data_IF_373301595315
#
_entry.id   IF_373301595315
#
_cell.length_a   1.000
_cell.length_b   1.000
_cell.length_c   1.000
_cell.angle_alpha   90.00
_cell.angle_beta   90.00
_cell.angle_gamma   90.00
#
_symmetry.space_group_name_H-M   'P 1'
#
loop_
_entity.id
_entity.type
_entity.pdbx_description
1 polymer ?
#
# COMPACT_ATOMS: atom_id res chain seq x y z
N UNK A 1 -4.21 38.41 7.40
CA UNK A 1 -2.66 37.62 7.84
C UNK A 1 -2.64 36.51 7.84
N UNK A 2 -2.51 35.52 6.51
CA UNK A 2 -3.44 33.93 6.46
C UNK A 2 -2.03 33.49 5.81
N UNK A 3 -1.20 34.15 5.24
CA UNK A 3 -0.14 33.05 4.48
C UNK A 3 0.88 32.14 4.21
N UNK A 4 0.64 31.58 5.69
CA UNK A 4 1.61 30.67 6.20
C UNK A 4 1.33 28.94 6.35
N UNK A 5 -0.27 29.38 6.20
CA UNK A 5 -1.20 28.11 6.65
C UNK A 5 -1.82 27.52 5.29
N UNK A 6 -1.70 28.05 3.91
CA UNK A 6 -2.45 27.80 2.46
C UNK A 6 -1.86 27.22 2.01
N UNK A 7 0.04 26.81 2.46
CA UNK A 7 0.87 26.00 1.42
C UNK A 7 0.42 24.48 1.15
N UNK A 8 -0.65 23.95 1.60
CA UNK A 8 -0.94 22.69 1.06
C UNK A 8 -1.00 22.47 -0.45
N UNK A 9 -1.31 23.76 -0.84
CA UNK A 9 -0.77 23.56 -2.53
C UNK A 9 0.39 23.23 -3.48
N UNK A 10 1.20 22.57 -2.58
CA UNK A 10 2.14 23.13 -3.33
C UNK A 10 3.10 24.02 -3.81
N UNK A 11 2.80 24.94 -3.07
CA UNK A 11 3.56 26.54 -4.12
C UNK A 11 4.95 26.80 -3.08
N UNK A 12 4.84 26.17 -1.85
CA UNK A 12 5.88 26.84 -1.28
C UNK A 12 7.59 25.79 -1.79
N UNK A 13 8.31 26.39 -2.70
CA UNK A 13 9.63 25.57 -3.25
C UNK A 13 10.59 24.95 -2.80
N UNK A 14 10.31 25.31 -1.25
CA UNK A 14 11.41 24.43 -0.28
C UNK A 14 10.59 23.41 0.73
N UNK A 15 9.82 22.93 0.26
CA UNK A 15 8.41 21.66 0.29
C UNK A 15 9.25 20.90 -0.41
N UNK A 16 9.27 19.48 -0.29
CA UNK A 16 9.78 17.73 -0.94
C UNK A 16 8.18 17.79 -1.68
N UNK A 17 8.15 17.72 -2.68
CA UNK A 17 7.06 17.18 -3.57
C UNK A 17 6.47 15.74 -3.04
N UNK A 18 5.61 15.40 -3.29
CA UNK A 18 4.69 14.16 -2.89
C UNK A 18 5.29 13.05 -3.96
N UNK A 19 5.79 13.52 -5.04
CA UNK A 19 6.94 12.97 -5.83
C UNK A 19 8.11 12.28 -5.56
N UNK A 20 8.61 13.06 -4.87
CA UNK A 20 9.90 12.96 -4.30
C UNK A 20 9.64 12.03 -3.02
N UNK A 21 8.99 12.68 -2.33
CA UNK A 21 9.02 11.22 -0.98
C UNK A 21 8.29 9.99 -1.72
N UNK A 22 7.46 9.84 -2.73
CA UNK A 22 7.44 8.56 -3.50
C UNK A 22 8.34 7.91 -4.28
N UNK A 23 9.27 8.92 -4.35
CA UNK A 23 10.79 8.19 -5.00
C UNK A 23 11.46 7.92 -4.23
N UNK A 24 11.82 8.36 -3.22
CA UNK A 24 12.58 8.27 -1.87
C UNK A 24 12.45 6.64 -1.37
N UNK A 25 10.80 6.68 -1.30
CA UNK A 25 10.34 5.35 -0.64
C UNK A 25 10.39 4.56 -1.46
N UNK A 26 10.08 4.20 -3.10
CA UNK A 26 10.48 3.34 -4.08
C UNK A 26 11.74 3.02 -3.73
N UNK A 27 12.74 3.61 -3.73
CA UNK A 27 14.38 3.31 -3.39
C UNK A 27 14.93 2.68 -2.52
N UNK A 28 13.99 3.45 -1.38
CA UNK A 28 14.64 2.73 0.44
C UNK A 28 13.88 1.30 0.39
N UNK A 29 12.94 1.36 -0.50
CA UNK A 29 11.84 -0.28 -0.17
C UNK A 29 12.23 -1.09 -1.50
N UNK A 30 13.13 -0.65 -2.86
CA UNK A 30 13.20 -1.67 -3.58
C UNK A 30 12.30 -1.74 -4.82
N UNK A 31 11.61 -0.94 -4.55
CA UNK A 31 9.86 -1.03 -5.14
C UNK A 31 9.58 -0.40 -6.52
N UNK A 32 8.99 -0.94 -7.25
CA UNK A 32 8.07 0.15 -8.79
C UNK A 32 6.91 0.76 -8.58
N UNK A 33 6.86 1.37 -9.03
CA UNK A 33 5.44 2.18 -9.18
C UNK A 33 4.11 0.83 -9.41
N UNK A 34 4.38 -0.19 -10.19
CA UNK A 34 3.35 -1.02 -10.45
C UNK A 34 3.26 -2.03 -9.78
N UNK A 35 4.42 -2.15 -8.53
CA UNK A 35 4.89 -3.44 -7.71
C UNK A 35 5.28 -2.58 -6.25
N UNK A 36 4.38 -1.76 -5.44
CA UNK A 36 4.75 -0.90 -3.91
C UNK A 36 4.74 -2.26 -3.03
N UNK A 37 6.00 -2.22 -2.53
CA UNK A 37 6.05 -3.40 -1.03
C UNK A 37 5.76 -2.27 0.08
N UNK A 38 5.14 -1.66 0.05
CA UNK A 38 4.78 -0.11 1.28
C UNK A 38 3.42 0.46 0.22
N UNK A 39 2.05 0.53 1.70
CA UNK A 39 1.51 1.76 0.79
C UNK A 39 1.62 3.58 2.39
N UNK A 40 1.20 4.29 2.26
CA UNK A 40 1.03 4.98 2.94
C UNK A 40 -0.33 5.79 3.23
N UNK A 41 -1.03 5.23 4.44
CA UNK A 41 -2.29 5.47 4.74
C UNK A 41 -2.15 6.98 5.85
N UNK A 42 -3.51 7.63 5.70
CA UNK A 42 -3.50 8.84 6.45
C UNK A 42 -4.73 8.82 7.00
N UNK A 43 -5.14 9.24 8.68
CA UNK A 43 -5.94 9.99 9.20
C UNK A 43 -5.84 11.66 8.87
N UNK A 44 -7.00 12.37 8.32
CA UNK A 44 -6.71 13.56 8.14
C UNK A 44 -7.99 14.56 8.19
N UNK A 45 -7.76 16.00 8.32
CA UNK A 45 -8.91 16.47 7.93
C UNK A 45 -8.79 16.46 6.32
N UNK A 46 -9.69 15.67 5.44
CA UNK A 46 -10.11 15.63 4.35
C UNK A 46 -10.27 16.75 3.41
N UNK A 47 -11.75 17.71 4.02
CA UNK A 47 -12.42 18.59 3.34
C UNK A 47 -12.02 19.74 3.77
N UNK A 48 -12.79 20.92 3.22
CA UNK A 48 -13.39 22.23 4.14
C UNK A 48 -15.08 22.16 4.84
N UNK A 49 -15.22 21.17 5.04
CA UNK A 49 -16.77 20.94 6.00
C UNK A 49 -15.76 20.22 7.09
N UNK A 50 -15.03 19.41 7.37
CA UNK A 50 -14.05 18.75 8.37
C UNK A 50 -12.90 19.41 8.76
N UNK A 51 -12.84 20.72 8.02
CA UNK A 51 -11.53 21.92 8.44
C UNK A 51 -12.50 22.79 9.48
N UNK A 52 -14.08 23.11 9.03
CA UNK A 52 -14.53 23.89 9.53
C UNK A 52 -15.13 23.39 10.93
N UNK A 53 -15.10 22.98 11.16
CA UNK A 53 -15.91 22.10 12.06
C UNK A 53 -14.38 22.02 13.24
N UNK A 54 -13.66 21.65 12.86
CA UNK A 54 -12.16 21.61 13.98
C UNK A 54 -11.69 23.14 13.45
N UNK A 55 -11.77 23.86 13.07
CA UNK A 55 -11.18 24.78 12.95
C UNK A 55 -12.09 26.07 14.42
N UNK A 56 -12.93 25.61 15.15
CA UNK A 56 -13.59 26.58 15.98
C UNK A 56 -12.53 25.96 17.45
N UNK A 57 -12.08 24.62 17.61
CA UNK A 57 -10.70 24.07 18.25
C UNK A 57 -9.19 24.79 18.21
N UNK A 58 -9.37 24.44 16.71
CA UNK A 58 -7.91 25.16 16.27
C UNK A 58 -7.80 25.82 15.10
N UNK A 59 -7.89 27.12 15.09
CA UNK A 59 -7.81 28.41 14.02
C UNK A 59 -6.66 27.23 13.18
N UNK A 60 -5.91 27.39 13.28
CA UNK A 60 -4.74 26.71 12.18
C UNK A 60 -4.79 25.77 11.22
N UNK A 61 -5.95 24.81 11.68
CA UNK A 61 -6.33 23.80 11.25
C UNK A 61 -6.52 23.66 10.02
N UNK A 62 -5.83 23.08 8.85
CA UNK A 62 -5.95 22.87 6.84
C UNK A 62 -6.29 21.40 6.91
N UNK A 63 -6.44 21.50 5.78
CA UNK A 63 -6.62 19.98 5.08
C UNK A 63 -5.47 18.90 4.64
N UNK A 64 -5.41 17.92 4.69
CA UNK A 64 -3.98 17.70 4.61
C UNK A 64 -3.87 16.67 3.11
N UNK A 65 -4.23 17.89 2.36
CA UNK A 65 -4.33 17.45 0.87
C UNK A 65 -2.45 17.08 0.82
N UNK A 66 -1.67 16.89 1.38
CA UNK A 66 -0.28 16.51 0.80
C UNK A 66 -0.37 15.08 1.09
N UNK A 67 -1.05 14.46 2.16
CA UNK A 67 -1.31 13.66 2.65
C UNK A 67 -2.29 12.61 2.12
N UNK A 68 -3.26 13.29 1.78
CA UNK A 68 -4.74 12.48 0.70
C UNK A 68 -3.80 11.94 -0.56
N UNK A 69 -2.90 13.02 -1.01
CA UNK A 69 -2.06 12.47 -2.16
C UNK A 69 -1.35 11.77 -2.34
N UNK A 70 -0.71 12.07 -0.62
CA UNK A 70 0.34 10.36 -0.90
C UNK A 70 -0.05 9.19 -0.70
N UNK A 71 -1.22 8.96 -0.15
CA UNK A 71 -2.45 7.94 0.37
C UNK A 71 -2.12 7.70 -0.96
N UNK A 72 -3.17 8.46 -1.95
CA UNK A 72 -3.57 7.80 -3.44
C UNK A 72 -2.39 7.46 -4.34
N UNK A 73 -1.05 7.80 -4.20
CA UNK A 73 -0.34 7.31 -5.23
C UNK A 73 0.32 6.17 -4.57
N UNK A 74 0.47 5.99 -3.54
CA UNK A 74 0.63 4.56 -2.76
C UNK A 74 -0.33 3.51 -2.68
N UNK A 75 -1.90 3.90 -2.98
CA UNK A 75 -2.53 2.91 -2.52
C UNK A 75 -3.16 2.76 -1.21
N UNK A 76 -2.77 3.52 -0.50
CA UNK A 76 -3.14 3.50 0.83
C UNK A 76 -4.76 4.56 0.92
N UNK A 77 -4.60 3.90 2.04
CA UNK A 77 -6.00 4.37 3.04
C UNK A 77 -6.39 6.18 3.32
N UNK A 78 -7.56 6.36 3.70
CA UNK A 78 -7.95 7.89 3.63
C UNK A 78 -8.62 7.69 4.64
N UNK A 79 -8.84 8.09 5.77
CA UNK A 79 -9.99 8.40 7.23
C UNK A 79 -10.10 9.94 7.35
N UNK A 80 -10.63 10.31 7.54
CA UNK A 80 -11.48 11.33 8.46
C UNK A 80 -11.51 11.52 9.71
N UNK A 81 -10.48 12.73 9.96
CA UNK A 81 -10.68 12.93 11.94
C UNK A 81 -11.95 13.23 12.36
N UNK A 82 -12.76 13.86 11.08
CA UNK A 82 -14.09 14.46 11.71
C UNK A 82 -14.96 12.81 12.00
N UNK A 83 -14.59 11.49 11.18
CA UNK A 83 -15.12 10.36 11.59
C UNK A 83 -15.88 10.24 13.15
N UNK A 84 -16.64 10.01 13.18
CA UNK A 84 -17.05 9.25 14.77
C UNK A 84 -16.63 7.97 15.20
N UNK A 85 -16.24 7.67 14.56
CA UNK A 85 -15.19 6.67 14.90
C UNK A 85 -14.21 5.71 13.54
N UNK A 86 -13.03 5.47 14.03
CA UNK A 86 -11.75 5.12 13.51
C UNK A 86 -11.51 3.73 12.87
N UNK A 87 -12.90 2.85 13.63
CA UNK A 87 -12.68 1.51 13.44
C UNK A 87 -12.59 1.21 11.92
N UNK A 88 -13.37 1.63 10.79
CA UNK A 88 -13.67 1.67 9.70
C UNK A 88 -12.20 1.93 8.71
N UNK A 89 -11.76 3.10 9.37
CA UNK A 89 -10.67 3.19 8.44
C UNK A 89 -9.29 2.14 9.23
N UNK A 90 -9.16 2.11 10.66
CA UNK A 90 -8.68 1.16 10.73
C UNK A 90 -8.19 -0.56 10.72
N UNK A 91 -9.66 -0.82 10.17
CA UNK A 91 -9.79 -2.42 9.33
C UNK A 91 -9.38 -2.11 8.07
N UNK A 92 -9.31 -0.82 7.67
CA UNK A 92 -8.76 -1.21 5.79
C UNK A 92 -7.68 -0.80 5.86
N UNK A 93 -6.84 0.02 6.85
CA UNK A 93 -5.37 -0.24 6.60
C UNK A 93 -4.91 -1.60 6.82
N UNK A 94 -5.60 -2.33 8.20
CA UNK A 94 -5.17 -3.37 8.59
C UNK A 94 -5.17 -4.61 7.17
N UNK A 95 -6.49 -4.50 6.45
CA UNK A 95 -6.82 -5.20 5.39
C UNK A 95 -5.39 -4.70 4.49
N UNK A 96 -4.79 -3.91 4.53
CA UNK A 96 -3.79 -3.54 3.27
C UNK A 96 -2.43 -4.11 3.66
N UNK A 97 -2.49 -4.24 5.07
CA UNK A 97 -0.98 -4.40 5.53
C UNK A 97 -0.87 -6.28 5.55
N UNK A 98 -1.83 -7.12 5.44
CA UNK A 98 -2.13 -8.08 5.28
C UNK A 98 -2.00 -8.50 3.57
N UNK A 99 -2.44 -7.76 2.85
CA UNK A 99 -2.22 -7.62 1.70
C UNK A 99 -0.60 -7.51 1.18
N UNK A 100 -0.23 -6.41 1.75
CA UNK A 100 1.08 -6.37 1.34
C UNK A 100 2.05 -7.61 1.89
N UNK A 101 1.48 -8.02 2.76
CA UNK A 101 2.33 -8.96 3.97
C UNK A 101 2.66 -10.70 3.23
N UNK A 102 1.16 -10.48 2.59
CA UNK A 102 1.04 -11.86 1.90
C UNK A 102 1.25 -11.85 0.45
N UNK A 103 1.95 -11.08 -0.12
CA UNK A 103 2.40 -11.07 -1.84
C UNK A 103 3.80 -11.19 -2.24
N UNK A 104 4.05 -12.19 -2.84
CA UNK A 104 5.43 -12.36 -3.27
C UNK A 104 5.77 -12.16 -4.67
N UNK A 105 6.25 -10.90 -5.09
CA UNK A 105 6.55 -10.32 -6.62
C UNK A 105 7.35 -11.50 -7.26
N UNK A 106 6.91 -11.71 -8.50
CA UNK A 106 8.09 -12.19 -9.18
C UNK A 106 9.19 -11.31 -10.58
N UNK A 107 9.98 -12.14 -10.29
CA UNK A 107 11.08 -11.04 -11.09
C UNK A 107 11.20 -11.41 -12.78
N UNK A 108 10.14 -12.51 -13.01
CA UNK A 108 9.49 -12.91 -14.56
C UNK A 108 8.29 -13.08 -14.73
N UNK A 109 7.83 -13.03 -15.98
CA UNK A 109 6.23 -13.49 -16.00
C UNK A 109 6.30 -15.07 -16.30
N UNK A 110 5.65 -15.74 -15.50
CA UNK A 110 5.44 -17.09 -15.36
C UNK A 110 4.90 -17.57 -16.22
N UNK A 111 4.18 -18.76 -16.67
CA UNK A 111 3.48 -19.75 -17.10
C UNK A 111 2.54 -20.16 -16.07
N UNK A 112 1.70 -19.47 -16.12
CA UNK A 112 0.84 -19.64 -15.04
C UNK A 112 0.67 -21.17 -14.42
N UNK A 113 0.42 -22.12 -15.37
CA UNK A 113 0.23 -23.39 -14.89
C UNK A 113 1.15 -24.62 -14.55
N UNK A 114 2.56 -23.61 -14.77
CA UNK A 114 4.08 -24.35 -14.11
C UNK A 114 4.32 -23.77 -12.78
N UNK A 115 4.20 -23.02 -12.09
CA UNK A 115 3.80 -22.52 -10.90
C UNK A 115 3.96 -23.11 -9.77
N UNK A 116 4.86 -23.41 -9.16
CA UNK A 116 5.18 -24.53 -7.70
C UNK A 116 5.89 -23.06 -6.82
N UNK A 117 4.81 -23.74 -5.58
CA UNK A 117 5.08 -22.50 -4.15
C UNK A 117 5.60 -23.84 -3.38
N UNK A 118 6.88 -23.42 -2.83
CA UNK A 118 6.92 -24.54 -1.99
C UNK A 118 7.71 -23.59 -0.24
N UNK A 119 7.28 -23.96 0.46
CA UNK A 119 7.37 -23.02 2.01
C UNK A 119 8.12 -24.03 3.30
N UNK A 120 9.01 -23.78 3.83
CA UNK A 120 9.99 -24.31 4.26
C UNK A 120 9.84 -25.46 4.29
N UNK A 121 10.48 -26.05 2.74
CA UNK A 121 10.87 -27.00 2.05
C UNK A 121 8.85 -28.01 1.96
N UNK A 122 7.72 -27.37 2.38
CA UNK A 122 6.71 -28.08 1.86
C UNK A 122 5.91 -27.70 0.76
N UNK A 123 5.65 -28.14 -0.49
CA UNK A 123 5.04 -27.79 -1.13
C UNK A 123 3.70 -27.67 -0.77
N UNK A 124 3.58 -26.02 -1.20
CA UNK A 124 1.94 -25.36 -0.68
C UNK A 124 0.27 -25.23 -1.64
N UNK A 125 -0.04 -25.74 -1.38
CA UNK A 125 -1.61 -25.63 -2.32
C UNK A 125 -1.63 -24.70 -3.02
N UNK A 126 -2.05 -24.59 -4.40
CA UNK A 126 -2.70 -23.63 -5.05
C UNK A 126 -4.34 -23.55 -4.54
N UNK A 127 -4.62 -22.75 -4.09
CA UNK A 127 -5.84 -22.47 -3.16
C UNK A 127 -6.70 -21.04 -2.56
N UNK A 128 -7.32 -20.35 -3.23
CA UNK A 128 -7.71 -19.60 -2.85
C UNK A 128 -8.03 -18.71 -1.39
N UNK A 129 -8.46 -19.95 -0.57
CA UNK A 129 -9.01 -19.98 0.80
C UNK A 129 -7.94 -20.54 1.45
N UNK A 130 -6.71 -21.39 1.86
CA UNK A 130 -6.00 -22.00 2.40
C UNK A 130 -4.67 -22.61 1.54
N UNK A 131 -3.91 -21.37 0.32
CA UNK A 131 -2.93 -21.48 0.08
C UNK A 131 -2.62 -20.69 -0.55
N UNK A 132 -2.12 -20.75 -1.73
CA UNK A 132 -2.10 -19.38 -2.79
C UNK A 132 -2.65 -19.39 -4.66
N UNK A 133 -2.44 -18.12 -4.46
CA UNK A 133 -2.83 -17.65 -6.02
C UNK A 133 -1.87 -17.13 -7.22
N UNK A 134 -1.75 -16.51 -8.25
CA UNK A 134 -1.12 -15.91 -9.02
C UNK A 134 -2.08 -15.06 -9.63
N UNK A 135 -1.67 -13.33 -8.86
CA UNK A 135 -2.09 -12.63 -9.06
C UNK A 135 -1.08 -11.71 -10.91
N UNK A 136 -1.87 -12.04 -11.91
CA UNK A 136 -1.19 -11.90 -13.31
C UNK A 136 -0.54 -10.33 -13.50
N UNK A 137 -1.94 -9.37 -12.90
CA UNK A 137 -1.72 -7.43 -12.82
C UNK A 137 -0.53 -7.04 -11.70
N UNK A 138 -0.26 -7.82 -10.89
CA UNK A 138 0.70 -7.60 -10.21
C UNK A 138 2.29 -8.54 -10.32
N UNK A 139 1.91 -9.27 -11.21
CA UNK A 139 3.11 -10.46 -11.13
C UNK A 139 3.48 -11.34 -9.99
N UNK A 140 2.52 -11.32 -8.94
CA UNK A 140 3.00 -11.82 -7.69
C UNK A 140 2.09 -13.59 -7.65
N UNK A 141 2.70 -13.98 -6.51
CA UNK A 141 2.10 -15.37 -5.50
C UNK A 141 1.39 -14.26 -4.54
N UNK A 142 0.21 -14.47 -4.13
CA UNK A 142 -0.80 -14.13 -3.07
C UNK A 142 -1.02 -15.36 -2.62
N UNK A 143 -0.50 -15.63 -0.85
CA UNK A 143 -1.30 -16.48 0.33
C UNK A 143 -2.68 -16.02 0.66
N UNK A 144 -2.79 -17.17 1.30
CA UNK A 144 -4.16 -16.92 1.65
C UNK A 144 -4.45 -17.86 3.24
N UNK A 145 -5.45 -17.68 4.07
CA UNK A 145 -5.87 -17.86 4.80
C UNK A 145 -4.32 -18.57 5.68
N UNK A 146 -4.78 -20.38 5.35
CA UNK A 146 -3.70 -20.78 6.91
C UNK A 146 -2.63 -21.37 6.09
N UNK A 147 -2.60 -20.62 4.66
CA UNK A 147 -1.12 -21.18 3.57
C UNK A 147 -0.54 -19.65 3.33
N UNK A 148 -0.77 -18.85 4.30
CA UNK A 148 0.06 -17.32 4.55
C UNK A 148 1.38 -17.99 5.62
N UNK A 149 2.65 -17.68 5.27
CA UNK A 149 3.94 -18.24 5.71
C UNK A 149 4.18 -17.21 7.18
N UNK A 150 4.42 -17.79 7.61
CA UNK A 150 5.26 -17.26 9.03
C UNK A 150 6.04 -16.21 8.68
N UNK A 151 6.37 -15.30 9.78
CA UNK A 151 7.45 -14.32 9.60
C UNK A 151 9.16 -14.50 9.30
N UNK A 152 9.64 -15.94 9.32
CA UNK A 152 10.69 -16.33 8.77
C UNK A 152 10.69 -17.78 8.40
N UNK A 153 9.62 -18.26 7.25
CA UNK A 153 9.54 -19.01 6.54
C UNK A 153 10.64 -18.68 5.36
N UNK A 154 10.82 -20.20 4.46
CA UNK A 154 11.43 -20.24 3.85
C UNK A 154 10.59 -20.04 2.03
N UNK A 155 10.83 -18.88 1.46
CA UNK A 155 9.52 -19.34 0.24
C UNK A 155 10.61 -19.27 -1.01
N UNK A 156 10.22 -20.51 -1.35
CA UNK A 156 10.59 -20.90 -2.92
C UNK A 156 9.22 -20.87 -3.82
N UNK A 157 9.59 -19.99 -5.28
CA UNK A 157 9.01 -19.97 -6.19
C UNK A 157 9.42 -20.49 -7.50
N UNK A 158 9.11 -21.51 -8.22
CA UNK A 158 9.77 -22.43 -9.48
C UNK A 158 8.40 -22.48 -10.66
N UNK A 159 9.02 -21.93 -11.59
CA UNK A 159 8.21 -21.56 -12.79
C UNK A 159 8.64 -21.77 -14.34
N UNK A 160 8.07 -22.45 -15.70
CA UNK A 160 8.58 -21.82 -16.78
C UNK A 160 8.07 -20.38 -17.07
N UNK A 161 9.36 -19.60 -17.68
CA UNK A 161 8.97 -17.49 -17.93
C UNK A 161 7.83 -18.16 -19.03
N UNK A 162 7.35 -17.32 -18.89
CA UNK A 162 6.41 -17.22 -20.19
C UNK A 162 7.42 -16.35 -21.02
N UNK A 163 6.87 -16.84 -22.79
CA UNK A 163 7.82 -16.49 -23.87
C UNK A 163 9.46 -17.00 -24.00
N UNK A 164 9.33 -17.97 -23.55
CA UNK A 164 10.62 -18.87 -24.12
C UNK A 164 10.12 -19.72 -25.24
N UNK A 165 9.42 -19.45 -26.26
CA UNK A 165 9.46 -20.59 -27.83
C UNK A 165 10.35 -19.94 -28.47
#
# INVERSE_FOLDING_TARGET
MNSGITDHNYTNPNLISVDQVVGQLDVLTGSKASNRQYNVSTITVMDETCRSQHSQASPSTVVGQRYIDLAGKTAGIVGSVCDQSYASSLNFIQQKLVELTTQFPLQRLPNPNTIKVVVDNVLEAQDPVNGWTYNSAANAIVFHGTGVPGASALISVTFDPAGLL
#
